data_IF_142260678619
#
_entry.id   IF_142260678619
#
_cell.length_a   1.000
_cell.length_b   1.000
_cell.length_c   1.000
_cell.angle_alpha   90.00
_cell.angle_beta   90.00
_cell.angle_gamma   90.00
#
_symmetry.space_group_name_H-M   'P 1'
#
loop_
_entity.id
_entity.type
_entity.pdbx_description
1 polymer ?
#
# COMPACT_ATOMS: atom_id res chain seq x y z
N UNK A 1 6.13 -2.19 -21.57
CA UNK A 1 5.95 -1.86 -20.55
C UNK A 1 7.25 -2.08 -19.67
N UNK A 2 7.83 -1.04 -18.52
CA UNK A 2 8.78 -0.97 -18.08
C UNK A 2 8.76 -2.38 -17.27
N UNK A 3 9.68 -3.33 -16.99
CA UNK A 3 9.74 -4.16 -16.41
C UNK A 3 11.27 -4.65 -15.67
N UNK A 4 11.52 -5.22 -13.96
CA UNK A 4 12.57 -5.69 -13.55
C UNK A 4 12.95 -7.11 -13.12
N UNK A 5 13.90 -7.94 -13.85
CA UNK A 5 14.08 -9.54 -13.61
C UNK A 5 14.43 -9.32 -12.08
N UNK A 6 14.00 -10.88 -11.31
CA UNK A 6 14.12 -10.22 -9.80
C UNK A 6 14.38 -11.87 -10.02
N UNK A 7 15.14 -12.70 -8.94
CA UNK A 7 14.66 -14.16 -8.07
C UNK A 7 13.72 -14.30 -8.67
N UNK A 8 13.05 -15.52 -9.54
CA UNK A 8 11.52 -15.83 -9.15
C UNK A 8 10.71 -15.29 -9.81
N UNK A 9 10.75 -13.85 -10.22
CA UNK A 9 9.71 -12.87 -10.36
C UNK A 9 10.34 -11.92 -11.86
N UNK A 10 9.37 -11.51 -12.51
CA UNK A 10 9.09 -10.19 -13.61
C UNK A 10 8.26 -9.06 -12.38
N UNK A 11 9.45 -8.23 -12.35
CA UNK A 11 8.40 -6.94 -11.32
C UNK A 11 7.99 -5.87 -12.95
N UNK A 12 6.65 -5.46 -12.87
CA UNK A 12 6.36 -4.61 -13.69
C UNK A 12 6.04 -3.38 -12.28
N UNK A 13 6.29 -2.11 -13.54
CA UNK A 13 6.44 -0.74 -12.76
C UNK A 13 5.99 0.37 -13.34
N UNK A 14 5.45 1.14 -12.55
CA UNK A 14 5.14 2.65 -13.60
C UNK A 14 5.90 3.74 -12.97
N UNK A 15 6.53 4.52 -14.11
CA UNK A 15 6.94 5.90 -13.52
C UNK A 15 6.53 6.99 -14.30
N UNK A 16 6.42 7.77 -13.60
CA UNK A 16 5.46 9.17 -14.18
C UNK A 16 5.93 10.60 -13.36
N UNK A 17 6.10 11.66 -13.63
CA UNK A 17 6.37 12.98 -13.53
C UNK A 17 8.08 13.08 -13.36
N UNK A 18 8.62 14.21 -12.94
CA UNK A 18 9.62 14.62 -13.09
C UNK A 18 10.11 15.13 -11.21
N UNK A 19 11.74 14.94 -11.40
CA UNK A 19 12.04 15.59 -9.60
C UNK A 19 12.57 14.61 -8.38
N UNK A 20 12.68 14.93 -7.38
CA UNK A 20 13.27 13.66 -6.76
C UNK A 20 12.12 12.81 -6.44
N UNK A 21 13.02 11.23 -6.28
CA UNK A 21 12.29 9.59 -6.19
C UNK A 21 11.52 9.94 -5.38
N UNK A 22 10.39 9.36 -5.64
CA UNK A 22 9.41 9.32 -4.52
C UNK A 22 8.63 7.71 -5.08
N UNK A 23 9.00 6.52 -4.21
CA UNK A 23 8.60 4.86 -4.06
C UNK A 23 6.82 4.98 -3.84
N UNK A 24 6.11 4.78 -4.51
CA UNK A 24 4.48 4.91 -4.01
C UNK A 24 4.30 3.33 -4.01
N UNK A 25 4.00 2.67 -3.14
CA UNK A 25 3.82 0.97 -2.66
C UNK A 25 2.22 0.80 -2.15
N UNK A 26 1.86 -0.10 -3.25
CA UNK A 26 0.26 0.05 -2.50
C UNK A 26 0.14 -1.13 -1.55
N UNK A 27 -1.49 -1.12 -1.34
CA UNK A 27 -1.22 -1.94 -0.29
C UNK A 27 -1.65 -3.57 -0.40
N UNK A 28 -2.69 -4.47 0.19
CA UNK A 28 -2.96 -6.04 0.02
C UNK A 28 -3.89 -5.31 -1.47
N UNK A 29 -3.69 -6.60 -2.50
CA UNK A 29 -4.99 -6.57 -3.16
C UNK A 29 -4.78 -5.47 -4.28
N UNK A 30 -3.60 -4.96 -4.40
CA UNK A 30 -3.27 -3.11 -4.96
C UNK A 30 -2.68 -3.67 -5.86
N UNK A 31 -2.51 -2.81 -7.02
CA UNK A 31 -0.91 -2.44 -7.87
C UNK A 31 -0.92 -1.37 -7.91
N UNK A 32 -0.14 -0.54 -8.72
CA UNK A 32 0.31 0.82 -9.08
C UNK A 32 -1.11 1.78 -9.89
N UNK A 33 -2.01 1.18 -10.26
CA UNK A 33 -3.55 1.98 -10.45
C UNK A 33 -4.10 2.15 -9.32
N UNK A 34 -3.74 1.81 -7.89
CA UNK A 34 -4.55 2.14 -6.90
C UNK A 34 -4.21 3.56 -6.67
N UNK A 35 -2.87 4.27 -7.24
CA UNK A 35 -2.34 5.41 -7.26
C UNK A 35 -2.73 6.39 -7.79
N UNK A 36 -3.91 6.32 -9.03
CA UNK A 36 -4.20 6.89 -9.70
C UNK A 36 -4.65 8.21 -9.54
N UNK A 37 -5.41 8.26 -8.01
CA UNK A 37 -5.78 10.26 -7.72
C UNK A 37 -5.32 10.58 -7.40
N UNK A 38 -4.09 10.40 -6.60
CA UNK A 38 -3.21 11.05 -5.90
C UNK A 38 -1.58 11.39 -7.31
N UNK A 39 -1.85 10.67 -8.26
CA UNK A 39 -0.64 10.86 -9.25
C UNK A 39 -0.85 12.40 -9.78
N UNK A 40 -1.69 12.68 -9.74
CA UNK A 40 -1.86 13.86 -11.24
C UNK A 40 -1.41 15.24 -9.65
N UNK A 41 -1.63 15.05 -8.58
CA UNK A 41 -1.16 16.06 -7.34
C UNK A 41 0.24 15.61 -7.21
N UNK A 42 0.93 14.76 -7.51
CA UNK A 42 2.83 14.82 -7.28
C UNK A 42 3.57 14.70 -8.14
N UNK A 43 2.53 14.44 -9.35
CA UNK A 43 3.34 14.60 -10.65
C UNK A 43 4.62 15.46 -11.42
N UNK A 44 4.35 16.57 -10.89
CA UNK A 44 5.02 17.82 -11.39
C UNK A 44 5.63 17.82 -10.15
N UNK A 45 6.08 17.43 -8.81
CA UNK A 45 7.07 17.60 -7.78
C UNK A 45 8.40 16.44 -7.96
N UNK A 46 7.56 15.62 -8.00
CA UNK A 46 8.63 13.87 -7.86
C UNK A 46 8.39 13.06 -8.90
N UNK A 47 9.64 12.67 -8.63
CA UNK A 47 9.84 10.75 -10.23
C UNK A 47 8.78 10.01 -9.44
N UNK A 48 7.31 9.60 -9.36
CA UNK A 48 6.93 8.67 -9.14
C UNK A 48 7.01 7.28 -9.62
N UNK A 49 7.39 6.24 -8.84
CA UNK A 49 7.80 4.99 -8.99
C UNK A 49 7.07 4.04 -8.40
N UNK A 50 5.84 3.48 -9.55
CA UNK A 50 4.65 2.60 -8.43
C UNK A 50 5.17 1.53 -9.43
N UNK A 51 5.58 0.33 -8.27
CA UNK A 51 5.93 -1.25 -8.41
C UNK A 51 4.27 -1.46 -8.06
N UNK A 52 4.11 -2.62 -9.21
CA UNK A 52 3.22 -3.49 -9.06
C UNK A 52 3.82 -5.03 -7.97
N UNK A 53 3.25 -5.02 -6.56
CA UNK A 53 4.35 -5.79 -5.98
C UNK A 53 4.06 -6.89 -6.37
N UNK A 54 4.60 -8.12 -5.94
CA UNK A 54 4.88 -9.79 -6.06
C UNK A 54 3.06 -10.05 -6.07
N UNK A 55 2.64 -10.91 -6.56
CA UNK A 55 1.20 -11.65 -6.44
C UNK A 55 -0.13 -10.33 -6.68
N UNK A 56 0.40 -9.35 -7.23
CA UNK A 56 -0.48 -8.05 -7.88
C UNK A 56 -0.11 -7.50 -9.10
N UNK A 57 -0.83 -6.93 -9.42
CA UNK A 57 -1.04 -5.94 -11.29
C UNK A 57 -0.50 -6.92 -12.18
N UNK A 58 0.42 -6.97 -12.69
CA UNK A 58 1.21 -7.51 -13.99
C UNK A 58 2.63 -7.89 -13.31
N UNK A 59 2.98 -7.98 -12.15
CA UNK A 59 4.42 -8.74 -11.81
C UNK A 59 3.98 -10.27 -11.84
N UNK A 60 4.80 -11.02 -12.19
CA UNK A 60 4.45 -12.43 -12.68
C UNK A 60 5.81 -13.16 -12.26
N UNK A 61 5.65 -14.57 -11.80
CA UNK A 61 4.41 -15.05 -11.59
C UNK A 61 3.43 -14.97 -10.73
N UNK A 62 2.22 -14.33 -10.93
CA UNK A 62 1.50 -14.57 -9.70
C UNK A 62 1.95 -15.05 -7.76
N UNK A 63 2.14 -16.37 -7.88
CA UNK A 63 2.76 -17.29 -6.68
C UNK A 63 4.24 -17.33 -6.65
N UNK A 64 4.66 -16.24 -7.11
CA UNK A 64 6.18 -15.72 -7.17
C UNK A 64 6.80 -15.73 -5.45
N UNK A 65 7.74 -16.27 -4.74
CA UNK A 65 7.44 -16.12 -3.06
C UNK A 65 7.61 -14.91 -3.39
N UNK A 66 6.84 -14.70 -1.62
CA UNK A 66 6.61 -13.32 -1.75
C UNK A 66 6.91 -13.17 -0.03
N UNK A 67 6.84 -12.29 0.81
CA UNK A 67 7.00 -11.64 2.25
C UNK A 67 7.29 -10.31 2.32
N UNK A 68 6.94 -9.20 3.13
CA UNK A 68 7.56 -8.47 3.46
C UNK A 68 8.69 -8.03 3.55
N UNK A 69 9.86 -8.72 3.80
CA UNK A 69 11.15 -8.74 3.91
C UNK A 69 11.08 -8.57 1.59
N UNK A 70 10.87 -9.79 0.99
CA UNK A 70 11.57 -9.80 -0.55
C UNK A 70 10.83 -8.31 -1.25
N UNK A 71 9.44 -8.39 -0.47
CA UNK A 71 9.05 -6.46 -1.63
C UNK A 71 9.69 -5.69 -1.10
N UNK A 72 10.23 -5.55 0.30
CA UNK A 72 11.09 -4.36 0.28
C UNK A 72 12.63 -4.51 -0.18
N UNK A 73 12.74 -5.94 -0.38
CA UNK A 73 14.29 -5.80 -0.95
C UNK A 73 13.86 -5.42 -2.95
N UNK A 74 12.74 -6.02 -3.46
CA UNK A 74 12.77 -5.75 -4.45
C UNK A 74 12.26 -4.11 -4.99
N UNK A 75 11.67 -3.21 -3.64
CA UNK A 75 11.82 -2.40 -3.70
C UNK A 75 13.06 -1.48 -3.99
N UNK A 76 14.07 -1.68 -3.28
CA UNK A 76 15.20 -1.36 -3.29
C UNK A 76 16.05 -1.84 -4.62
N UNK A 77 15.97 -2.88 -4.79
CA UNK A 77 16.43 -3.13 -6.21
C UNK A 77 15.27 -2.43 -7.44
N UNK A 78 14.42 -2.12 -7.51
CA UNK A 78 14.03 -1.25 -8.23
C UNK A 78 14.60 0.26 -8.20
N UNK A 79 14.76 0.77 -7.17
CA UNK A 79 15.60 1.82 -6.89
C UNK A 79 17.02 1.30 -7.21
N UNK A 80 17.74 0.56 -7.44
CA UNK A 80 18.80 0.64 -7.96
C UNK A 80 19.03 0.68 -9.32
N UNK A 81 18.09 -0.34 -10.42
CA UNK A 81 17.84 -0.38 -11.17
C UNK A 81 17.59 1.07 -12.06
N UNK A 82 17.07 1.55 -11.56
CA UNK A 82 16.91 3.19 -11.93
C UNK A 82 17.56 4.15 -11.91
N UNK A 83 19.08 3.57 -11.18
CA UNK A 83 19.98 4.99 -10.76
C UNK A 83 19.83 5.28 -9.51
N UNK A 84 18.95 4.91 -8.55
CA UNK A 84 18.55 6.12 -7.32
C UNK A 84 19.43 5.81 -6.31
N UNK A 85 20.23 6.36 -5.94
CA UNK A 85 20.61 6.43 -4.40
C UNK A 85 19.98 6.21 -3.40
N UNK A 86 19.22 7.26 -3.43
CA UNK A 86 18.03 7.37 -2.22
C UNK A 86 16.82 7.83 -2.78
N UNK A 87 15.46 7.20 -2.19
CA UNK A 87 14.26 8.19 -2.65
C UNK A 87 13.50 8.08 -1.03
N UNK A 88 12.20 8.85 -1.54
CA UNK A 88 11.40 9.16 -0.51
C UNK A 88 10.10 7.69 -0.78
N UNK A 89 9.66 7.08 0.64
CA UNK A 89 8.69 6.39 0.08
C UNK A 89 7.24 6.44 1.11
N UNK A 90 6.47 6.86 0.15
CA UNK A 90 4.59 6.50 0.60
C UNK A 90 4.39 5.13 1.02
N UNK A 91 4.79 4.00 1.90
CA UNK A 91 3.87 2.88 1.66
C UNK A 91 2.11 3.03 2.32
N UNK A 92 1.07 2.28 1.30
CA UNK A 92 -0.05 2.44 1.79
C UNK A 92 -0.27 1.05 2.53
N UNK A 93 -1.01 0.90 3.70
CA UNK A 93 -1.43 0.01 4.43
C UNK A 93 -0.47 -1.08 4.54
N UNK A 94 -0.33 -2.61 3.71
CA UNK A 94 0.57 -3.82 3.37
C UNK A 94 1.91 -2.47 2.98
N UNK A 95 1.84 -1.66 2.22
CA UNK A 95 2.77 -1.06 1.58
C UNK A 95 3.76 0.28 2.55
N UNK A 96 2.68 0.42 3.59
CA UNK A 96 3.39 0.74 4.66
C UNK A 96 4.67 -0.24 5.70
N UNK A 97 3.98 -1.46 5.57
CA UNK A 97 4.93 -2.51 6.20
C UNK A 97 6.08 -2.89 5.34
N UNK A 98 6.40 -2.75 3.78
CA UNK A 98 7.30 -3.49 3.21
C UNK A 98 7.94 -1.81 2.90
N UNK A 99 7.44 -0.55 3.63
CA UNK A 99 8.49 0.48 3.46
C UNK A 99 9.40 0.71 4.67
N UNK A 100 8.32 0.46 6.07
CA UNK A 100 8.88 -0.57 7.03
C UNK A 100 10.21 -0.89 7.49
N UNK A 101 9.76 -2.18 6.31
CA UNK A 101 11.09 -3.00 6.16
C UNK A 101 12.10 -3.03 5.41
N UNK A 102 11.58 -1.96 4.08
CA UNK A 102 12.85 -1.66 3.75
C UNK A 102 13.42 0.01 4.23
N UNK A 103 12.84 0.35 5.16
CA UNK A 103 13.91 1.13 6.35
C UNK A 103 14.55 0.71 7.41
N UNK A 104 14.18 -0.73 7.89
CA UNK A 104 15.02 -1.57 8.91
C UNK A 104 16.31 -2.41 7.69
N UNK A 105 16.01 -2.36 7.00
CA UNK A 105 17.19 -3.43 5.76
C UNK A 105 18.06 -2.58 5.21
N UNK A 106 17.79 -1.30 5.10
CA UNK A 106 18.51 -0.25 4.18
C UNK A 106 17.97 0.89 4.59
N UNK A 107 18.62 1.48 5.85
CA UNK A 107 17.97 2.89 6.11
C UNK A 107 19.14 3.87 5.32
N UNK A 108 19.80 4.18 4.88
CA UNK A 108 20.49 4.96 4.17
C UNK A 108 19.66 4.70 2.82
N UNK A 109 19.45 4.19 2.32
CA UNK A 109 18.51 4.15 0.80
C UNK A 109 17.21 5.28 0.95
N UNK A 110 16.90 5.37 2.26
CA UNK A 110 15.58 6.43 2.20
C UNK A 110 15.90 7.83 2.85
N UNK A 111 15.31 8.74 2.20
CA UNK A 111 15.43 10.20 2.60
C UNK A 111 14.57 10.07 3.46
N UNK A 112 13.37 9.61 3.15
CA UNK A 112 12.23 9.88 3.99
C UNK A 112 11.15 8.78 3.81
N UNK A 113 10.42 8.26 5.27
CA UNK A 113 9.40 7.23 4.76
C UNK A 113 7.90 8.01 5.51
N UNK A 114 6.55 7.46 4.61
CA UNK A 114 5.30 7.47 4.84
C UNK A 114 4.80 5.93 4.99
N UNK A 115 4.42 5.96 6.54
CA UNK A 115 3.27 4.74 6.12
C UNK A 115 1.77 5.42 6.58
N UNK A 116 1.10 5.19 5.46
CA UNK A 116 -0.39 5.73 4.95
C UNK A 116 -1.14 4.54 5.55
N UNK A 117 -2.39 4.93 6.07
CA UNK A 117 -3.15 4.05 6.75
C UNK A 117 -2.42 2.38 7.58
N UNK A 118 -1.21 2.94 7.97
CA UNK A 118 -0.83 1.69 8.20
C UNK A 118 0.03 1.87 9.61
N UNK A 119 0.25 1.13 10.17
CA UNK A 119 1.07 0.63 11.57
C UNK A 119 1.83 -0.88 11.97
N UNK A 120 2.80 -0.78 12.32
CA UNK A 120 3.24 -2.44 13.04
C UNK A 120 2.26 -2.93 13.65
N UNK A 121 0.95 -3.13 12.97
CA UNK A 121 0.10 -4.54 13.74
C UNK A 121 -0.16 -5.76 12.91
N UNK A 122 -0.43 -6.42 13.91
CA UNK A 122 -1.07 -7.96 12.87
C UNK A 122 -2.41 -8.48 13.74
N UNK A 123 -3.51 -7.38 13.42
CA UNK A 123 -4.52 -7.69 14.18
C UNK A 123 -5.28 -9.11 13.50
N UNK A 124 -5.77 -9.93 14.75
CA UNK A 124 -6.11 -10.84 14.52
C UNK A 124 -7.29 -10.61 13.87
N UNK A 125 -8.27 -10.20 13.90
CA UNK A 125 -9.25 -9.27 13.21
C UNK A 125 -8.97 -9.24 11.24
N UNK A 126 -8.06 -8.94 11.73
CA UNK A 126 -7.85 -8.75 9.97
C UNK A 126 -7.55 -9.71 9.23
N UNK A 127 -6.59 -10.43 10.00
CA UNK A 127 -6.45 -11.94 9.09
C UNK A 127 -7.84 -12.72 8.93
N UNK A 128 -8.38 -12.47 10.56
CA UNK A 128 -10.19 -13.29 10.06
C UNK A 128 -10.79 -12.71 9.03
N UNK A 129 -11.00 -11.69 8.52
CA UNK A 129 -11.40 -10.56 7.39
C UNK A 129 -10.52 -11.41 6.20
N UNK A 130 -9.66 -11.10 6.26
CA UNK A 130 -9.02 -11.02 4.61
C UNK A 130 -9.61 -12.81 4.21
N UNK A 131 -9.32 -13.96 5.09
CA UNK A 131 -9.58 -15.07 5.08
C UNK A 131 -11.72 -15.31 4.85
N UNK A 132 -11.84 -14.84 5.63
CA UNK A 132 -13.49 -14.73 4.83
C UNK A 132 -13.72 -14.72 3.70
N UNK A 133 -13.24 -13.00 3.56
CA UNK A 133 -13.48 -12.49 2.03
C UNK A 133 -12.49 -13.65 1.24
N UNK A 134 -11.88 -14.58 1.01
CA UNK A 134 -10.72 -15.40 -0.01
C UNK A 134 -11.97 -16.12 0.32
N UNK A 135 -12.45 -17.08 1.08
CA UNK A 135 -13.44 -18.12 1.27
C UNK A 135 -15.10 -17.55 0.44
N UNK A 136 -15.52 -16.10 0.41
CA UNK A 136 -16.63 -15.95 -0.09
C UNK A 136 -15.98 -15.74 -1.85
N UNK A 137 -14.94 -15.09 -2.10
CA UNK A 137 -14.50 -15.59 -3.61
C UNK A 137 -14.05 -16.11 -3.97
N UNK A 138 -14.10 -17.38 -3.42
CA UNK A 138 -13.65 -18.67 -4.04
C UNK A 138 -15.24 -19.62 -3.63
N UNK A 139 -16.23 -19.34 -2.99
CA UNK A 139 -17.87 -19.45 -2.87
C UNK A 139 -18.81 -19.69 -4.48
N UNK A 140 -19.64 -20.29 -4.44
CA UNK A 140 -20.51 -20.01 -5.81
C UNK A 140 -21.47 -18.96 -5.40
N UNK A 141 -21.18 -17.55 -4.82
CA UNK A 141 -21.85 -15.92 -4.51
C UNK A 141 -21.68 -15.27 -5.95
N UNK A 142 -21.91 -14.59 -5.70
CA UNK A 142 -21.90 -13.75 -7.15
C UNK A 142 -20.47 -12.97 -6.93
N UNK A 143 -19.55 -12.50 -8.35
CA UNK A 143 -18.18 -11.92 -7.93
C UNK A 143 -17.98 -10.79 -7.37
N UNK A 144 -19.20 -9.99 -7.28
CA UNK A 144 -19.21 -8.75 -6.47
C UNK A 144 -19.32 -9.04 -4.84
N UNK A 145 -19.81 -9.89 -4.50
CA UNK A 145 -19.91 -10.49 -3.15
C UNK A 145 -19.04 -9.91 -1.91
N UNK A 146 -18.13 -10.71 -2.59
CA UNK A 146 -16.98 -10.46 -1.40
C UNK A 146 -16.48 -8.91 -1.43
N UNK A 147 -16.28 -8.18 -2.93
CA UNK A 147 -15.88 -6.64 -2.89
C UNK A 147 -16.73 -5.82 -1.67
N UNK A 148 -18.14 -6.10 -1.98
CA UNK A 148 -19.62 -5.68 -1.15
C UNK A 148 -19.27 -5.66 0.24
N UNK A 149 -18.77 -6.93 0.70
CA UNK A 149 -18.16 -7.35 1.92
C UNK A 149 -16.92 -6.41 2.62
N UNK A 150 -15.79 -6.34 1.61
CA UNK A 150 -14.92 -5.66 1.93
C UNK A 150 -14.60 -4.10 1.59
N UNK A 151 -15.28 -3.50 0.95
CA UNK A 151 -15.62 -1.67 0.67
C UNK A 151 -15.90 -1.32 2.07
N UNK A 152 -16.56 -1.36 2.91
CA UNK A 152 -17.35 -0.97 4.10
C UNK A 152 -16.14 -0.97 4.64
N UNK A 153 -15.00 -1.33 4.85
CA UNK A 153 -13.47 -1.33 5.59
C UNK A 153 -12.36 -0.53 4.89
N UNK A 154 -12.90 0.05 3.64
CA UNK A 154 -11.99 0.98 2.93
C UNK A 154 -12.94 2.17 3.31
N UNK A 155 -13.87 2.13 2.66
CA UNK A 155 -14.51 3.68 2.32
C UNK A 155 -15.16 4.48 4.01
N UNK A 156 -15.11 5.38 3.52
CA UNK A 156 -16.36 5.71 4.78
C UNK A 156 -17.61 5.83 4.56
N UNK A 157 -18.82 5.94 5.82
CA UNK A 157 -20.05 6.75 5.31
C UNK A 157 -20.63 7.67 4.47
N UNK A 158 -19.17 8.49 4.18
CA UNK A 158 -19.64 9.31 3.58
C UNK A 158 -19.69 8.89 1.76
N UNK A 159 -19.05 8.13 1.56
CA UNK A 159 -18.97 7.67 0.09
C UNK A 159 -20.27 6.75 0.08
N UNK A 160 -20.24 6.25 1.01
CA UNK A 160 -21.85 5.37 0.69
C UNK A 160 -22.78 6.23 0.93
N UNK A 161 -23.01 7.20 0.71
CA UNK A 161 -23.98 8.42 0.98
C UNK A 161 -23.84 9.25 -0.50
N UNK A 162 -23.04 8.97 -1.49
CA UNK A 162 -23.03 9.53 -2.42
C UNK A 162 -23.41 8.32 -3.51
N UNK A 163 -24.59 8.86 -4.45
CA UNK A 163 -25.70 7.79 -5.46
C UNK A 163 -24.67 7.38 -6.23
N UNK A 164 -24.55 5.76 -6.25
CA UNK A 164 -23.93 4.99 -7.55
C UNK A 164 -22.34 4.74 -7.30
N UNK A 165 -21.44 5.76 -6.28
CA UNK A 165 -20.68 5.44 -5.73
C UNK A 165 -19.36 3.85 -5.51
N UNK A 166 -20.35 3.02 -5.16
CA UNK A 166 -20.35 2.16 -4.58
C UNK A 166 -20.10 1.15 -5.35
N UNK A 167 -21.13 1.09 -6.58
CA UNK A 167 -21.67 0.08 -7.55
C UNK A 167 -20.38 0.63 -8.93
N UNK A 168 -20.36 1.68 -9.01
CA UNK A 168 -19.46 2.23 -10.14
C UNK A 168 -17.64 1.66 -9.22
N UNK A 169 -17.25 1.54 -8.37
CA UNK A 169 -16.31 1.11 -7.94
C UNK A 169 -16.15 -0.04 -7.98
N UNK A 170 -17.12 -0.85 -7.67
CA UNK A 170 -17.64 -2.76 -8.17
C UNK A 170 -17.19 -3.32 -9.13
N UNK A 171 -17.83 -1.94 -10.32
CA UNK A 171 -18.24 -2.41 -11.20
C UNK A 171 -16.29 -2.22 -12.06
N UNK A 172 -15.97 -0.79 -11.92
CA UNK A 172 -14.58 -0.52 -11.77
C UNK A 172 -13.44 -1.47 -11.62
N UNK A 173 -13.81 -2.41 -10.30
CA UNK A 173 -13.11 -3.37 -9.45
C UNK A 173 -12.95 -4.78 -10.98
N UNK A 174 -14.37 -4.98 -11.07
CA UNK A 174 -14.63 -6.43 -11.60
C UNK A 174 -14.18 -6.17 -13.09
N UNK A 175 -13.99 -5.02 -13.81
CA UNK A 175 -13.56 -4.93 -14.96
C UNK A 175 -12.37 -4.74 -15.19
N UNK A 176 -11.23 -4.48 -14.17
CA UNK A 176 -9.62 -4.08 -13.84
C UNK A 176 -9.45 -5.26 -14.51
N UNK A 177 -8.53 -5.44 -16.00
CA UNK A 177 -7.65 -6.81 -16.41
C UNK A 177 -6.83 -7.15 -15.37
N UNK A 178 -6.19 -6.22 -14.75
CA UNK A 178 -5.02 -7.32 -13.36
C UNK A 178 -5.45 -7.26 -12.59
N UNK A 179 -6.56 -7.51 -11.95
CA UNK A 179 -7.35 -7.74 -10.80
C UNK A 179 -6.65 -8.86 -10.66
N UNK A 180 -6.64 -9.03 -9.48
CA UNK A 180 -5.56 -9.77 -8.57
C UNK A 180 -6.36 -11.32 -8.14
N UNK A 181 -6.07 -12.55 -9.06
CA UNK A 181 -6.98 -13.96 -8.84
C UNK A 181 -7.25 -14.00 -7.05
N UNK A 182 -8.03 -15.07 -6.98
CA UNK A 182 -8.66 -15.89 -5.80
C UNK A 182 -7.60 -16.72 -5.11
N UNK A 183 -6.35 -17.20 -5.93
CA UNK A 183 -5.44 -18.00 -5.90
C UNK A 183 -4.03 -17.02 -5.26
N UNK A 184 -3.83 -16.00 -6.09
CA UNK A 184 -2.69 -15.00 -5.86
C UNK A 184 -3.16 -13.99 -4.39
N UNK A 185 -4.49 -13.46 -4.30
CA UNK A 185 -4.56 -13.19 -2.84
C UNK A 185 -4.61 -14.21 -1.45
N UNK A 186 -4.82 -15.67 -1.71
CA UNK A 186 -4.61 -17.03 -1.06
C UNK A 186 -2.75 -16.54 -0.62
N UNK A 187 -2.07 -16.55 -1.80
CA UNK A 187 -0.97 -16.68 -1.41
C UNK A 187 -0.39 -15.07 -0.90
N UNK A 188 -0.72 -14.00 -1.40
CA UNK A 188 -0.38 -12.59 -0.56
C UNK A 188 -0.64 -12.98 0.89
N UNK A 189 -1.88 -13.41 1.41
CA UNK A 189 -2.68 -13.92 2.69
C UNK A 189 -1.33 -14.67 3.35
N UNK A 190 -0.94 -15.72 2.50
CA UNK A 190 -0.07 -16.35 3.19
C UNK A 190 1.85 -15.40 3.14
N UNK A 191 1.54 -15.16 2.50
CA UNK A 191 3.01 -14.27 2.39
C UNK A 191 3.26 -13.39 3.79
N UNK A 192 1.79 -12.61 3.87
CA UNK A 192 1.85 -11.13 5.23
C UNK A 192 2.07 -12.27 6.51
N UNK A 193 1.19 -13.17 6.02
CA UNK A 193 1.67 -14.26 7.54
C UNK A 193 2.90 -14.80 8.13
N UNK A 194 3.96 -14.97 7.16
CA UNK A 194 5.23 -15.36 6.64
C UNK A 194 5.98 -14.06 7.64
N UNK A 195 5.31 -13.32 7.78
CA UNK A 195 6.63 -11.70 8.02
C UNK A 195 7.57 -12.24 9.07
N UNK A 196 8.65 -11.64 8.86
CA UNK A 196 9.39 -12.09 10.02
C UNK A 196 9.36 -10.97 11.33
N UNK A 197 9.01 -11.13 12.34
CA UNK A 197 8.73 -9.76 13.04
C UNK A 197 10.03 -9.41 13.65
N UNK A 198 10.96 -9.48 13.61
CA UNK A 198 11.73 -8.88 14.10
C UNK A 198 12.57 -7.66 13.22
N UNK A 199 11.84 -7.65 11.68
CA UNK A 199 11.94 -6.73 11.12
C UNK A 199 10.77 -5.22 11.55
N UNK A 200 10.23 -5.35 12.81
CA UNK A 200 9.24 -4.57 13.30
C UNK A 200 9.40 -4.39 14.56
N UNK A 201 10.42 -5.05 15.17
CA UNK A 201 10.53 -5.05 16.65
C UNK A 201 11.05 -3.63 17.24
N UNK A 202 11.96 -2.92 16.08
CA UNK A 202 12.93 -1.17 16.59
C UNK A 202 12.09 -0.32 15.46
N UNK A 203 12.00 0.75 15.86
CA UNK A 203 11.87 1.68 14.71
C UNK A 203 12.90 2.20 14.39
N UNK A 204 13.22 1.86 12.78
CA UNK A 204 14.00 2.43 11.86
C UNK A 204 14.60 3.75 12.09
N UNK A 205 16.07 4.15 11.75
CA UNK A 205 16.51 5.32 12.13
C UNK A 205 16.43 6.00 10.82
N UNK A 206 15.86 6.49 10.74
CA UNK A 206 15.12 7.07 9.20
C UNK A 206 13.82 8.33 9.44
N UNK A 207 13.91 9.47 9.16
CA UNK A 207 12.74 10.42 9.25
C UNK A 207 11.46 9.75 8.49
N UNK A 208 10.35 9.47 9.61
CA UNK A 208 9.89 8.50 9.52
C UNK A 208 8.45 9.02 10.25
N UNK A 209 7.33 8.76 9.45
CA UNK A 209 5.82 9.56 10.12
C UNK A 209 4.70 8.33 9.46
N UNK A 210 3.82 8.38 10.21
CA UNK A 210 2.58 8.18 10.24
C UNK A 210 1.14 8.65 9.39
N UNK A 211 0.70 8.41 8.38
CA UNK A 211 -0.09 9.29 8.08
C UNK A 211 -2.03 8.36 7.74
N UNK A 212 -2.92 8.31 8.84
CA UNK A 212 -3.95 7.83 9.40
C UNK A 212 -5.46 8.46 9.09
N UNK A 213 -6.18 7.94 8.49
CA UNK A 213 -7.49 8.15 8.30
C UNK A 213 -8.07 7.90 9.58
N UNK A 214 -8.81 9.36 9.95
CA UNK A 214 -10.04 9.03 11.06
C UNK A 214 -10.63 8.30 11.24
N UNK A 215 -11.32 7.71 9.87
CA UNK A 215 -12.07 6.73 10.22
C UNK A 215 -11.49 5.36 9.70
N UNK A 216 -10.38 5.42 9.63
CA UNK A 216 -9.94 3.48 9.79
C UNK A 216 -10.24 2.62 10.41
N UNK A 217 -11.11 1.56 9.45
CA UNK A 217 -11.58 0.31 9.95
C UNK A 217 -9.81 -0.74 10.38
N UNK A 218 -9.93 -0.65 9.61
CA UNK A 218 -8.47 -1.66 9.29
C UNK A 218 -7.23 -1.24 10.40
N UNK A 219 -6.84 -0.31 10.19
CA UNK A 219 -5.84 0.47 10.96
C UNK A 219 -6.80 1.16 12.11
N UNK A 220 -7.27 1.24 12.90
CA UNK A 220 -8.14 1.89 13.93
C UNK A 220 -6.76 3.03 14.28
N UNK A 221 -7.27 4.19 14.49
CA UNK A 221 -6.59 5.32 15.31
C UNK A 221 -5.49 4.89 16.71
N UNK A 222 -6.69 4.21 17.38
CA UNK A 222 -6.43 3.95 18.76
C UNK A 222 -5.38 2.98 19.07
N UNK A 223 -5.54 1.47 18.13
CA UNK A 223 -4.39 0.47 17.94
C UNK A 223 -3.27 1.06 17.10
N UNK A 224 -3.39 1.69 15.70
CA UNK A 224 -2.26 1.93 15.18
C UNK A 224 -1.56 3.44 15.87
N UNK A 225 -1.83 4.42 17.52
CA UNK A 225 -1.36 4.78 17.76
C UNK A 225 -0.77 4.58 19.18
N UNK A 226 -0.76 3.15 19.79
CA UNK A 226 -0.60 2.28 20.43
C UNK A 226 0.75 1.93 19.78
N UNK A 227 0.66 1.46 18.46
CA UNK A 227 1.88 0.75 18.35
C UNK A 227 3.08 1.25 17.86
N UNK A 228 2.57 2.93 16.79
CA UNK A 228 3.39 3.66 16.07
C UNK A 228 4.42 4.54 18.06
N UNK A 229 3.91 4.16 18.99
CA UNK A 229 4.90 4.98 20.00
C UNK A 229 4.69 6.25 19.95
N UNK A 230 5.69 6.65 20.30
CA UNK A 230 6.11 8.25 19.49
C UNK A 230 6.52 9.03 18.60
N UNK A 231 6.04 7.95 17.49
CA UNK A 231 6.44 8.10 16.02
C UNK A 231 5.40 9.59 15.35
N UNK A 232 5.65 10.31 14.88
CA UNK A 232 4.91 11.58 14.71
C UNK A 232 4.22 10.96 13.42
N UNK A 233 2.54 11.29 13.82
CA UNK A 233 0.97 11.02 13.21
C UNK A 233 0.47 11.60 13.06
N UNK A 234 -0.12 12.02 11.98
CA UNK A 234 -1.24 12.96 11.19
C UNK A 234 -2.35 12.45 10.75
N UNK A 235 -3.41 12.70 11.46
CA UNK A 235 -4.68 12.56 11.36
C UNK A 235 -5.53 13.36 10.20
N UNK A 236 -6.01 12.06 9.25
CA UNK A 236 -6.55 12.86 8.18
C UNK A 236 -8.14 13.03 8.38
N UNK A 237 -8.84 14.10 8.47
CA UNK A 237 -10.15 13.74 9.14
C UNK A 237 -11.34 13.55 7.91
N UNK A 238 -11.88 12.69 8.40
CA UNK A 238 -13.25 12.14 7.40
C UNK A 238 -12.41 11.39 6.55
N UNK A 239 -11.09 10.89 6.57
CA UNK A 239 -10.52 9.60 5.84
C UNK A 239 -10.90 8.20 6.64
N UNK A 240 -11.15 7.34 5.38
CA UNK A 240 -10.81 5.60 5.78
C UNK A 240 -9.59 5.40 5.71
N UNK A 241 -9.78 4.09 4.97
CA UNK A 241 -8.13 3.06 5.05
C UNK A 241 -8.00 3.51 3.21
N UNK A 242 -8.35 4.38 2.61
CA UNK A 242 -7.91 4.96 1.55
C UNK A 242 -7.76 6.39 1.57
N UNK A 243 -6.64 6.87 2.52
CA UNK A 243 -7.00 8.46 2.21
C UNK A 243 -6.23 9.05 0.90
N UNK A 244 -5.77 8.60 0.17
CA UNK A 244 -4.86 8.76 -1.64
C UNK A 244 -6.57 8.79 -2.37
N UNK A 245 -7.76 8.28 -1.94
CA UNK A 245 -9.02 8.19 -2.58
C UNK A 245 -9.81 9.01 -1.68
N UNK A 246 -10.09 9.40 -1.06
CA UNK A 246 -10.98 10.10 0.01
C UNK A 246 -10.23 11.12 -0.22
N UNK A 247 -9.29 11.83 0.48
CA UNK A 247 -8.63 13.45 0.00
C UNK A 247 -6.86 13.38 -0.35
N UNK A 248 -6.83 13.03 -1.84
CA UNK A 248 -5.59 12.67 -2.62
C UNK A 248 -4.74 14.23 -2.61
N UNK A 249 -5.78 15.46 -2.40
CA UNK A 249 -4.89 16.85 -2.08
C UNK A 249 -4.20 16.88 -0.98
N UNK A 250 -5.37 16.63 0.53
CA UNK A 250 -4.32 16.89 1.60
C UNK A 250 -3.46 15.44 2.09
N UNK A 251 -3.58 14.52 1.28
CA UNK A 251 -2.38 13.70 1.42
C UNK A 251 -1.35 14.16 0.14
N UNK A 252 -0.94 14.35 -0.66
CA UNK A 252 -0.21 15.42 -1.27
C UNK A 252 0.64 16.35 -0.12
N UNK A 253 -0.41 17.29 -0.14
CA UNK A 253 0.00 18.43 0.85
C UNK A 253 1.03 18.24 1.82
N UNK A 254 0.46 17.10 2.54
CA UNK A 254 1.16 16.23 4.06
C UNK A 254 2.47 15.79 3.51
N UNK A 255 2.53 14.95 2.28
CA UNK A 255 3.60 14.56 1.67
C UNK A 255 5.22 15.53 1.34
N UNK A 256 4.24 16.76 0.93
CA UNK A 256 5.42 18.11 0.49
C UNK A 256 5.80 18.75 1.76
N UNK A 257 5.25 18.71 2.57
CA UNK A 257 5.25 19.41 4.04
C UNK A 257 6.28 18.63 4.48
N UNK A 258 5.92 17.26 4.67
CA UNK A 258 7.38 16.22 5.58
C UNK A 258 8.44 16.20 4.59
N UNK A 259 8.97 16.39 3.08
CA UNK A 259 9.56 16.20 2.52
C UNK A 259 10.51 17.16 2.97
N UNK A 260 9.91 18.60 2.66
CA UNK A 260 10.36 19.49 2.95
C UNK A 260 11.52 20.19 4.01
N UNK A 261 10.54 19.75 5.34
CA UNK A 261 11.07 19.49 6.66
C UNK A 261 12.64 18.46 7.18
N UNK A 262 12.95 17.63 5.95
CA UNK A 262 14.23 16.61 6.09
C UNK A 262 14.89 17.97 6.02
#
# INVERSE_FOLDING_TARGET
MPELARPGATLHYEITGSGPPLILIAGMMSDSASWAPLIPHLSGDFTLICPDNRTTGRTTPWDAPASPQIWAEDALALLDHLGHETAHVLGHSLGGYIAWAMASLAPERLAGCIMMASAPLHPARNAALFQALLAVRRSDASPDSWLRLFLPWIFTPATYQMPGAIDAAIAQSLAYPYAQSADAMAHQIAAVASADPTLFQSRPEVPLQALLGENDLLTPLTEARNALAEMPVTILEGCGHAPHWDAPDQVADHLRSFIRSL
#
